data_IF_259330869727
#
_entry.id   IF_259330869727
#
_cell.length_a   1.000
_cell.length_b   1.000
_cell.length_c   1.000
_cell.angle_alpha   90.00
_cell.angle_beta   90.00
_cell.angle_gamma   90.00
#
_symmetry.space_group_name_H-M   'P 1'
#
loop_
_entity.id
_entity.type
_entity.pdbx_description
1 polymer ?
#
# COMPACT_ATOMS: atom_id res chain seq x y z
N UNK A 1 18.33 10.92 -51.14
CA UNK A 1 18.76 9.81 -50.66
C UNK A 1 19.12 9.73 -49.02
N UNK A 2 18.69 9.01 -48.51
CA UNK A 2 18.85 8.81 -46.71
C UNK A 2 19.95 7.95 -46.48
N UNK A 3 21.22 8.45 -45.63
CA UNK A 3 21.92 7.87 -44.81
C UNK A 3 21.51 7.54 -43.59
N UNK A 4 20.99 6.42 -42.94
CA UNK A 4 20.52 6.03 -41.79
C UNK A 4 21.63 5.64 -40.97
N UNK A 5 22.07 6.24 -39.62
CA UNK A 5 23.30 6.07 -38.97
C UNK A 5 22.68 5.27 -37.77
N UNK A 6 21.97 4.22 -38.15
CA UNK A 6 21.59 2.70 -37.03
C UNK A 6 22.85 1.49 -36.91
N UNK A 7 24.00 1.85 -36.58
CA UNK A 7 24.95 1.11 -36.44
C UNK A 7 25.50 0.69 -34.97
N UNK A 8 25.13 1.72 -34.07
CA UNK A 8 26.40 1.63 -32.87
C UNK A 8 25.06 1.96 -31.97
N UNK A 9 24.76 0.68 -31.17
CA UNK A 9 24.15 0.81 -29.51
C UNK A 9 25.19 0.30 -28.85
N UNK A 10 25.74 1.30 -28.04
CA UNK A 10 26.41 1.20 -26.56
C UNK A 10 25.58 0.46 -25.27
N UNK A 11 25.87 -0.12 -25.25
CA UNK A 11 25.67 -1.46 -23.87
C UNK A 11 26.95 -1.11 -23.11
N UNK A 12 26.24 0.03 -22.58
CA UNK A 12 26.62 0.23 -21.00
C UNK A 12 26.40 -1.05 -19.94
N UNK A 13 26.95 -1.92 -19.48
CA UNK A 13 27.03 -2.95 -18.53
C UNK A 13 27.40 -1.76 -16.86
N UNK A 14 25.82 -0.72 -17.22
CA UNK A 14 25.94 -0.01 -15.73
C UNK A 14 26.44 -0.86 -14.69
N UNK A 15 26.91 -0.89 -13.64
CA UNK A 15 27.81 -1.26 -12.43
C UNK A 15 27.03 -0.65 -11.36
N UNK A 16 26.19 0.57 -11.73
CA UNK A 16 25.67 0.87 -10.94
C UNK A 16 23.95 0.30 -10.85
N UNK A 17 23.87 -0.16 -9.46
CA UNK A 17 23.04 -0.79 -9.23
C UNK A 17 22.32 0.10 -7.98
N UNK A 18 21.72 0.92 -8.20
CA UNK A 18 21.27 1.85 -7.19
C UNK A 18 20.25 0.76 -6.15
N UNK A 19 20.75 0.35 -4.78
CA UNK A 19 20.08 -0.48 -3.97
C UNK A 19 19.04 -1.09 -4.15
N UNK A 20 19.27 -2.68 -4.88
CA UNK A 20 18.45 -3.13 -5.15
C UNK A 20 18.33 -4.10 -3.46
N UNK A 21 17.47 -3.77 -2.57
CA UNK A 21 17.14 -4.05 -1.32
C UNK A 21 16.23 -5.53 -1.72
N UNK A 22 16.99 -6.93 -1.07
CA UNK A 22 15.54 -8.56 -1.16
C UNK A 22 14.42 -7.49 -0.19
N UNK A 23 13.35 -7.35 -0.30
CA UNK A 23 12.44 -7.34 0.55
C UNK A 23 11.15 -8.89 1.06
N UNK A 24 11.64 -8.97 1.83
CA UNK A 24 10.02 -10.23 1.96
C UNK A 24 8.94 -9.54 2.79
N UNK A 25 8.41 -10.37 2.32
CA UNK A 25 6.76 -9.79 2.68
C UNK A 25 6.58 -11.33 3.46
N UNK A 26 5.68 -11.13 4.79
CA UNK A 26 5.34 -12.62 5.53
C UNK A 26 3.36 -12.57 4.72
N UNK A 27 2.98 -14.03 4.02
CA UNK A 27 1.73 -13.73 3.73
C UNK A 27 1.36 -14.49 5.41
N UNK A 28 0.45 -14.22 5.64
CA UNK A 28 -0.66 -15.06 6.66
C UNK A 28 -1.33 -15.56 5.88
N UNK A 29 -1.73 -17.03 6.75
CA UNK A 29 -2.44 -18.25 6.78
C UNK A 29 -3.51 -18.00 6.83
N UNK A 30 -4.88 -18.33 6.16
CA UNK A 30 -6.24 -18.52 6.52
C UNK A 30 -6.30 -19.22 7.50
N UNK A 31 -7.34 -18.46 8.53
CA UNK A 31 -7.54 -19.60 9.59
C UNK A 31 -8.54 -19.76 9.32
N UNK A 32 -8.78 -21.44 10.45
CA UNK A 32 -9.91 -22.33 10.30
C UNK A 32 -10.97 -21.63 10.79
N UNK A 33 -12.47 -22.04 10.23
CA UNK A 33 -13.84 -21.47 10.67
C UNK A 33 -13.72 -22.60 11.67
N UNK A 34 -14.49 -21.98 13.02
CA UNK A 34 -14.86 -22.70 13.99
C UNK A 34 -16.48 -22.97 14.38
N UNK A 35 -16.79 -24.49 14.51
CA UNK A 35 -18.35 -25.08 14.27
C UNK A 35 -18.59 -25.54 15.37
N UNK A 36 -19.93 -25.03 16.03
CA UNK A 36 -20.61 -25.76 16.56
C UNK A 36 -20.47 -26.93 16.60
N UNK A 37 -21.45 -28.31 17.76
CA UNK A 37 -21.46 -29.43 17.34
C UNK A 37 -22.43 -29.79 16.04
N UNK A 38 -23.20 -28.60 15.94
CA UNK A 38 -24.82 -28.54 14.97
C UNK A 38 -23.59 -28.09 13.07
N UNK A 39 -22.41 -27.71 13.02
CA UNK A 39 -21.80 -27.28 12.20
C UNK A 39 -22.13 -25.99 11.87
N UNK A 40 -23.26 -24.97 12.86
CA UNK A 40 -23.12 -24.23 12.54
C UNK A 40 -22.03 -23.44 12.60
N UNK A 41 -21.46 -22.12 11.86
CA UNK A 41 -20.20 -21.81 12.08
C UNK A 41 -20.26 -20.38 13.25
N UNK A 42 -19.02 -21.32 14.01
CA UNK A 42 -19.77 -19.30 15.35
C UNK A 42 -18.63 -18.74 14.89
N UNK A 43 -17.06 -19.03 14.21
CA UNK A 43 -16.11 -18.18 14.01
C UNK A 43 -15.67 -18.07 12.59
N UNK A 44 -15.79 -17.18 11.81
CA UNK A 44 -15.59 -17.68 10.56
C UNK A 44 -14.04 -16.34 10.26
N UNK A 45 -13.66 -16.55 9.08
CA UNK A 45 -12.12 -16.12 8.78
C UNK A 45 -12.83 -14.45 7.82
N UNK A 46 -12.37 -13.29 8.54
CA UNK A 46 -12.90 -11.95 7.38
C UNK A 46 -11.45 -11.59 7.01
N UNK A 47 -11.55 -11.27 5.51
CA UNK A 47 -10.31 -10.20 5.68
C UNK A 47 -10.70 -9.09 5.45
N UNK A 48 -9.43 -8.24 6.30
CA UNK A 48 -9.15 -6.94 6.52
C UNK A 48 -7.99 -6.69 6.08
N UNK A 49 -7.54 -5.41 6.02
CA UNK A 49 -6.79 -5.02 5.26
C UNK A 49 -5.83 -3.83 6.26
N UNK A 50 -5.03 -3.31 6.28
CA UNK A 50 -4.00 -2.43 6.98
C UNK A 50 -3.42 -1.50 5.98
N UNK A 51 -3.28 -0.57 6.00
CA UNK A 51 -3.02 0.87 5.24
C UNK A 51 -1.91 0.87 5.89
N UNK A 52 -0.67 1.51 5.07
CA UNK A 52 0.13 1.51 5.60
C UNK A 52 0.62 2.69 4.02
N UNK A 53 0.89 3.81 5.10
CA UNK A 53 1.52 5.26 4.49
C UNK A 53 3.16 5.23 4.53
N UNK A 54 4.06 5.92 3.56
CA UNK A 54 4.97 6.31 3.33
C UNK A 54 5.63 7.88 3.99
N UNK A 55 5.38 8.16 4.95
CA UNK A 55 5.44 9.37 5.47
C UNK A 55 6.37 10.30 4.96
N UNK A 56 7.58 10.13 4.60
CA UNK A 56 8.43 10.96 3.48
C UNK A 56 7.81 10.91 2.19
N UNK A 57 7.38 10.75 1.88
CA UNK A 57 7.24 10.35 0.32
C UNK A 57 5.83 11.12 0.25
N UNK A 58 5.34 11.73 1.42
CA UNK A 58 3.66 12.82 0.85
C UNK A 58 4.10 14.02 1.40
N UNK A 59 3.46 15.17 0.35
CA UNK A 59 4.02 16.25 0.28
C UNK A 59 2.88 16.74 1.09
N UNK A 60 1.80 16.77 1.16
CA UNK A 60 0.63 17.41 1.70
C UNK A 60 0.09 15.80 2.23
N UNK A 61 0.38 15.94 3.72
CA UNK A 61 -0.09 14.64 4.58
C UNK A 61 -1.51 14.99 5.31
N UNK A 62 -2.16 16.01 5.76
CA UNK A 62 -3.41 16.64 6.02
C UNK A 62 -4.44 16.46 4.93
N UNK A 63 -4.05 16.91 3.89
CA UNK A 63 -4.92 16.54 2.92
C UNK A 63 -5.48 14.91 2.69
N UNK A 64 -4.00 14.28 2.49
CA UNK A 64 -4.20 12.84 2.32
C UNK A 64 -5.00 11.77 3.44
N UNK A 65 -4.91 12.38 4.98
CA UNK A 65 -5.08 12.14 6.14
C UNK A 65 -6.88 11.79 6.09
N UNK A 66 -7.42 13.40 5.76
CA UNK A 66 -8.92 13.60 5.40
C UNK A 66 -9.74 12.94 4.37
N UNK A 67 -8.77 12.32 3.57
CA UNK A 67 -9.54 11.57 2.08
C UNK A 67 -9.60 9.97 2.85
N UNK A 68 -8.42 9.49 3.94
CA UNK A 68 -8.35 8.36 3.99
C UNK A 68 -9.37 8.46 5.10
N UNK A 69 -9.90 9.33 6.03
CA UNK A 69 -10.80 9.79 6.72
C UNK A 69 -12.15 9.21 6.40
N UNK A 70 -12.94 10.51 5.44
CA UNK A 70 -13.41 9.42 4.38
C UNK A 70 -14.17 8.50 4.37
N UNK A 71 -13.35 7.73 3.82
CA UNK A 71 -13.51 6.17 3.48
C UNK A 71 -13.48 5.26 4.69
N UNK A 72 -12.59 5.67 5.78
CA UNK A 72 -12.54 4.49 6.92
C UNK A 72 -12.71 5.22 8.31
N UNK A 73 -13.05 6.15 8.13
CA UNK A 73 -14.24 6.57 9.38
C UNK A 73 -13.41 6.85 10.64
N UNK A 74 -11.33 6.25 10.26
CA UNK A 74 -10.70 6.46 11.65
C UNK A 74 -10.73 7.43 12.43
N UNK A 75 -11.24 8.80 12.25
CA UNK A 75 -10.79 10.52 13.00
C UNK A 75 -9.43 10.98 12.09
N UNK A 76 -9.81 11.98 11.92
CA UNK A 76 -8.42 12.82 11.44
C UNK A 76 -7.40 13.14 12.51
N UNK A 77 -7.92 13.30 14.01
CA UNK A 77 -7.05 12.66 15.48
C UNK A 77 -6.30 11.84 15.35
N UNK A 78 -6.94 10.27 14.97
CA UNK A 78 -6.13 9.23 15.23
C UNK A 78 -5.33 8.93 13.99
N UNK A 79 -5.56 9.37 13.29
CA UNK A 79 -4.75 9.51 11.84
C UNK A 79 -3.44 10.72 11.63
N UNK A 80 -3.67 11.40 12.78
CA UNK A 80 -2.73 12.17 12.82
C UNK A 80 -1.78 12.10 13.71
N UNK A 81 -2.47 11.52 14.53
CA UNK A 81 -1.32 10.81 16.28
C UNK A 81 -0.34 9.63 15.39
N UNK A 82 -0.75 9.10 14.45
CA UNK A 82 -0.29 7.63 13.88
C UNK A 82 0.86 7.83 12.76
N UNK A 83 0.38 9.42 11.99
CA UNK A 83 1.41 9.92 11.02
C UNK A 83 3.03 10.47 11.93
N UNK A 84 4.01 9.86 11.24
CA UNK A 84 5.01 9.98 11.76
C UNK A 84 6.18 10.17 10.71
N UNK A 85 6.58 11.36 9.99
CA UNK A 85 7.56 11.50 8.70
C UNK A 85 9.03 11.49 9.10
N UNK A 86 9.08 11.00 10.35
CA UNK A 86 10.66 10.44 10.65
C UNK A 86 10.71 9.16 10.71
N UNK A 87 9.79 8.38 10.40
CA UNK A 87 9.43 6.82 9.95
C UNK A 87 9.23 6.40 8.26
N UNK A 88 9.39 4.79 7.80
CA UNK A 88 9.57 5.01 6.41
C UNK A 88 8.15 4.49 6.23
N UNK A 89 7.79 3.00 7.15
CA UNK A 89 6.51 2.72 7.19
C UNK A 89 5.99 3.05 8.48
N UNK A 90 4.43 3.21 8.37
CA UNK A 90 3.34 4.14 9.30
C UNK A 90 1.85 3.21 9.15
N UNK A 91 1.55 2.48 10.13
CA UNK A 91 -0.14 1.75 9.83
C UNK A 91 -0.82 3.14 10.10
N UNK A 92 -1.49 3.08 9.33
CA UNK A 92 -2.05 4.44 9.00
C UNK A 92 -3.69 4.48 9.76
N UNK A 93 -4.47 3.21 9.12
CA UNK A 93 -5.25 2.65 9.17
C UNK A 93 -5.66 1.29 9.28
N UNK A 94 -6.41 0.52 10.59
CA UNK A 94 -6.05 -0.78 10.12
C UNK A 94 -7.84 -1.67 10.35
N UNK A 95 -8.02 -2.46 9.90
CA UNK A 95 -9.27 -3.06 9.68
C UNK A 95 -9.94 -3.02 8.49
N UNK A 96 -9.50 -2.18 7.29
CA UNK A 96 -10.26 -1.94 6.11
C UNK A 96 -10.65 -2.83 5.28
N UNK A 97 -11.95 -2.45 5.00
CA UNK A 97 -12.73 -3.77 4.47
C UNK A 97 -11.81 -3.86 3.09
N UNK A 98 -12.83 -4.70 2.25
CA UNK A 98 -12.00 -4.66 0.70
C UNK A 98 -12.65 -3.62 -0.11
N UNK A 99 -14.17 -3.31 0.19
CA UNK A 99 -14.66 -1.95 -0.51
C UNK A 99 -13.93 -0.54 -0.41
N UNK A 100 -13.89 -0.50 1.18
CA UNK A 100 -12.81 0.81 1.37
C UNK A 100 -11.61 0.99 0.91
N UNK A 101 -10.49 -0.46 0.60
CA UNK A 101 -9.51 -0.42 0.46
C UNK A 101 -9.72 -0.18 -1.40
N UNK A 102 -10.87 -0.80 -2.35
CA UNK A 102 -11.32 -0.27 -3.28
C UNK A 102 -11.13 1.04 -3.66
N UNK A 103 -12.24 1.63 -2.78
CA UNK A 103 -12.68 3.05 -2.62
C UNK A 103 -10.75 3.85 -2.83
N UNK A 104 -10.00 3.54 -1.82
CA UNK A 104 -8.82 4.67 -1.46
C UNK A 104 -8.06 3.93 -2.35
N UNK A 105 -7.90 3.03 -3.19
CA UNK A 105 -6.96 2.85 -4.39
C UNK A 105 -7.74 3.36 -5.38
N UNK A 106 -9.19 3.75 -5.74
CA UNK A 106 -9.30 4.60 -7.18
C UNK A 106 -8.98 5.97 -7.22
N UNK A 107 -9.14 6.87 -5.68
CA UNK A 107 -8.62 7.87 -5.17
C UNK A 107 -6.96 8.08 -5.87
N UNK A 108 -6.12 6.58 -5.83
CA UNK A 108 -4.70 7.09 -6.17
C UNK A 108 -4.31 7.11 -7.67
N UNK A 109 -5.45 7.07 -8.23
CA UNK A 109 -4.98 7.18 -9.96
C UNK A 109 -5.19 8.53 -10.07
N UNK A 110 -3.71 9.04 -9.67
CA UNK A 110 -3.14 11.01 -10.16
C UNK A 110 -1.67 10.99 -9.92
N UNK A 111 -0.91 10.26 -10.28
CA UNK A 111 0.44 10.07 -10.39
C UNK A 111 1.31 9.39 -10.41
N UNK A 112 2.42 9.00 -11.47
CA UNK A 112 3.73 8.13 -11.59
C UNK A 112 3.65 7.06 -11.04
N UNK A 113 3.72 6.17 -12.32
CA UNK A 113 4.20 4.90 -12.35
C UNK A 113 5.72 5.63 -12.41
N UNK A 114 6.93 4.83 -11.97
CA UNK A 114 8.02 4.75 -11.85
C UNK A 114 8.62 3.79 -13.29
#
# INVERSE_FOLDING_TARGET
MLLNFSIFKFFASSTYTPNNYLRSTRIEPSRGTIYDRNKEPLVVNQSYYTLFGEPKNIDDPWKLLKQIDEVTLTGEATLSARFNKEKQWVPLAYNVTEDQKKMLESKKTGRNRV
#
